data_IF_477623422040
#
_entry.id   IF_477623422040
#
_cell.length_a   1.000
_cell.length_b   1.000
_cell.length_c   1.000
_cell.angle_alpha   90.00
_cell.angle_beta   90.00
_cell.angle_gamma   90.00
#
_symmetry.space_group_name_H-M   'P 1'
#
loop_
_entity.id
_entity.type
_entity.pdbx_description
1 polymer ?
#
# COMPACT_ATOMS: atom_id res chain seq x y z
N UNK A 1 16.55 45.93 -33.22
CA UNK A 1 15.51 45.27 -32.41
C UNK A 1 15.64 43.33 -31.84
N UNK A 2 16.13 42.99 -33.07
CA UNK A 2 16.44 41.33 -32.59
C UNK A 2 16.96 40.77 -31.26
N UNK A 3 18.14 42.32 -31.15
CA UNK A 3 19.37 41.64 -29.75
C UNK A 3 18.60 41.52 -28.56
N UNK A 4 17.83 42.43 -28.47
CA UNK A 4 16.94 42.10 -27.17
C UNK A 4 15.64 41.28 -27.38
N UNK A 5 15.01 40.90 -28.12
CA UNK A 5 14.21 39.63 -28.24
C UNK A 5 14.95 38.64 -28.07
N UNK A 6 16.19 38.45 -28.32
CA UNK A 6 17.18 37.09 -28.32
C UNK A 6 17.70 36.93 -26.82
N UNK A 7 18.31 37.99 -26.24
CA UNK A 7 18.37 38.04 -24.87
C UNK A 7 17.33 38.03 -24.04
N UNK A 8 16.21 38.12 -23.96
CA UNK A 8 15.06 38.31 -23.19
C UNK A 8 14.67 36.36 -23.82
N UNK A 9 14.88 36.02 -24.93
CA UNK A 9 14.48 34.38 -25.14
C UNK A 9 15.89 33.55 -24.42
N UNK A 10 16.69 34.10 -24.07
CA UNK A 10 18.09 33.43 -23.52
C UNK A 10 17.79 33.53 -22.36
N UNK A 11 17.57 34.35 -21.53
CA UNK A 11 16.88 34.18 -20.30
C UNK A 11 15.78 33.40 -20.02
N UNK A 12 14.56 33.55 -21.04
CA UNK A 12 13.55 32.56 -20.46
C UNK A 12 13.81 31.10 -20.62
N UNK A 13 15.07 31.05 -21.25
CA UNK A 13 15.24 29.17 -21.69
C UNK A 13 16.25 29.03 -20.18
N UNK A 14 16.98 30.06 -19.95
CA UNK A 14 17.81 29.47 -18.71
C UNK A 14 16.88 29.69 -17.35
N UNK A 15 15.76 30.28 -17.57
CA UNK A 15 15.10 30.17 -16.21
C UNK A 15 13.69 28.82 -16.38
N UNK A 16 13.65 28.70 -17.73
CA UNK A 16 12.98 27.39 -18.03
C UNK A 16 13.72 25.97 -17.42
N UNK A 17 15.22 26.22 -18.17
CA UNK A 17 15.94 24.89 -17.16
C UNK A 17 16.02 24.74 -15.71
N UNK A 18 16.24 26.05 -15.17
CA UNK A 18 16.47 26.11 -13.88
C UNK A 18 15.14 25.23 -13.32
N UNK A 19 13.96 25.74 -13.53
CA UNK A 19 12.74 25.00 -13.33
C UNK A 19 12.92 23.61 -13.28
N UNK A 20 12.81 23.39 -15.00
CA UNK A 20 13.00 22.02 -14.91
C UNK A 20 13.61 20.70 -14.08
N UNK A 21 15.17 21.52 -14.20
CA UNK A 21 16.57 20.89 -13.28
C UNK A 21 15.89 20.38 -11.90
N UNK A 22 15.13 21.95 -11.13
CA UNK A 22 15.11 21.56 -9.58
C UNK A 22 13.40 21.02 -9.43
N UNK A 23 12.41 21.38 -10.31
CA UNK A 23 11.52 21.21 -10.05
C UNK A 23 10.54 20.06 -10.67
N UNK A 24 11.26 19.64 -11.62
CA UNK A 24 11.03 18.22 -12.58
C UNK A 24 10.10 17.06 -11.39
N UNK A 25 11.28 16.71 -10.79
CA UNK A 25 11.00 15.30 -9.40
C UNK A 25 9.69 16.14 -8.57
N UNK A 26 9.42 17.31 -8.08
CA UNK A 26 8.45 17.72 -7.43
C UNK A 26 6.66 18.01 -8.47
N UNK A 27 7.34 18.17 -9.71
CA UNK A 27 6.21 17.89 -10.98
C UNK A 27 5.16 16.71 -11.06
N UNK A 28 6.50 15.32 -11.46
CA UNK A 28 5.84 13.89 -11.49
C UNK A 28 5.31 13.78 -10.12
N UNK A 29 5.79 13.87 -9.07
CA UNK A 29 4.93 13.67 -7.88
C UNK A 29 3.58 14.06 -7.32
N UNK A 30 3.28 15.68 -7.62
CA UNK A 30 2.67 16.15 -8.47
C UNK A 30 1.22 15.51 -9.29
N UNK A 31 1.58 15.50 -10.31
CA UNK A 31 0.97 14.48 -10.93
C UNK A 31 0.38 12.92 -10.82
N UNK A 32 1.41 12.28 -10.05
CA UNK A 32 1.27 11.09 -10.03
C UNK A 32 -0.05 11.17 -8.30
N UNK A 33 0.67 12.01 -7.59
CA UNK A 33 -0.26 12.22 -6.66
C UNK A 33 -1.97 12.42 -6.75
N UNK A 34 -2.02 13.09 -7.96
CA UNK A 34 -2.98 13.72 -8.59
C UNK A 34 -3.45 12.17 -9.69
N UNK A 35 -3.29 11.51 -10.33
CA UNK A 35 -3.29 10.28 -11.11
C UNK A 35 -3.84 9.36 -10.06
N UNK A 36 -3.38 9.33 -8.61
CA UNK A 36 -3.70 8.66 -7.35
C UNK A 36 -5.03 9.06 -7.05
N UNK A 37 -5.66 9.84 -6.93
CA UNK A 37 -6.62 10.76 -6.46
C UNK A 37 -8.01 10.64 -7.07
N UNK A 38 -7.71 10.75 -8.68
CA UNK A 38 -9.01 10.42 -9.88
C UNK A 38 -9.07 9.15 -9.53
N UNK A 39 -8.01 7.64 -9.50
CA UNK A 39 -8.49 6.52 -9.20
C UNK A 39 -8.93 6.18 -8.44
N UNK A 40 -8.70 6.90 -7.36
CA UNK A 40 -9.03 6.36 -5.98
C UNK A 40 -10.94 7.09 -5.46
N UNK A 41 -10.91 8.32 -6.56
CA UNK A 41 -12.15 9.15 -6.17
C UNK A 41 -13.39 8.26 -6.33
N UNK A 42 -13.95 7.04 -7.06
CA UNK A 42 -15.24 6.59 -6.78
C UNK A 42 -15.14 5.24 -5.83
N UNK A 43 -14.18 5.52 -4.78
CA UNK A 43 -14.55 4.45 -3.39
C UNK A 43 -15.01 5.43 -2.15
N UNK A 44 -16.70 5.58 -2.50
CA UNK A 44 -18.06 6.31 -1.68
C UNK A 44 -17.87 6.25 -0.46
N UNK A 45 -17.01 4.93 0.34
CA UNK A 45 -16.94 5.09 1.98
C UNK A 45 -15.65 5.47 2.60
N UNK A 46 -14.60 5.59 1.88
CA UNK A 46 -13.34 5.94 2.35
C UNK A 46 -12.72 6.82 1.15
N UNK A 47 -12.79 7.95 1.90
CA UNK A 47 -11.67 9.02 0.48
C UNK A 47 -10.15 8.91 1.35
N UNK A 48 -9.69 7.75 0.50
CA UNK A 48 -8.40 7.70 0.36
C UNK A 48 -7.62 9.10 0.04
N UNK A 49 -6.78 9.84 0.54
CA UNK A 49 -6.06 10.69 0.13
C UNK A 49 -4.79 10.52 0.01
N UNK A 50 -3.70 10.38 -1.36
CA UNK A 50 -2.12 10.26 -1.18
C UNK A 50 -1.44 11.76 -1.40
N UNK A 51 -0.44 12.12 -1.08
CA UNK A 51 0.51 13.35 -1.30
C UNK A 51 1.72 12.63 -1.58
N UNK A 52 2.56 13.02 -2.00
CA UNK A 52 4.00 12.54 -2.02
C UNK A 52 4.50 13.97 -2.44
N UNK A 53 5.72 14.25 -1.80
CA UNK A 53 6.58 15.37 -2.03
C UNK A 53 7.39 15.36 -2.86
N UNK A 54 8.01 14.61 -3.36
CA UNK A 54 8.79 14.23 -4.58
C UNK A 54 9.79 13.19 -4.68
N UNK A 55 9.41 12.72 -5.98
CA UNK A 55 10.06 11.14 -6.54
C UNK A 55 11.11 11.08 -6.94
N UNK A 56 12.18 10.70 -7.31
CA UNK A 56 13.03 10.72 -8.16
C UNK A 56 13.86 9.17 -8.48
N UNK A 57 13.26 8.88 -9.86
CA UNK A 57 13.80 7.44 -10.40
C UNK A 57 15.36 7.49 -10.95
N UNK A 58 16.03 6.31 -10.34
CA UNK A 58 17.23 6.12 -10.61
C UNK A 58 17.27 5.03 -11.58
N UNK A 59 16.65 5.39 -12.67
CA UNK A 59 16.19 3.84 -13.76
C UNK A 59 17.81 3.00 -13.76
N UNK A 60 18.83 3.05 -13.96
CA UNK A 60 20.23 2.43 -13.91
C UNK A 60 20.76 1.50 -13.13
N UNK A 61 19.67 2.42 -12.19
CA UNK A 61 20.89 1.09 -10.49
C UNK A 61 19.18 0.51 -10.06
N UNK A 62 18.04 0.84 -10.55
CA UNK A 62 16.80 0.17 -10.55
C UNK A 62 16.10 0.65 -8.86
N UNK A 63 16.29 2.13 -8.99
CA UNK A 63 16.20 2.90 -7.72
C UNK A 63 14.55 4.10 -7.86
N UNK A 64 14.13 3.40 -7.16
CA UNK A 64 12.72 4.83 -7.19
C UNK A 64 12.97 5.32 -5.57
N UNK A 65 13.21 6.64 -5.25
CA UNK A 65 13.36 7.01 -4.00
C UNK A 65 12.10 8.73 -3.89
N UNK A 66 11.15 7.86 -3.23
CA UNK A 66 10.26 8.93 -2.22
C UNK A 66 10.54 9.93 -0.98
N UNK A 67 10.22 10.76 -1.06
CA UNK A 67 10.07 11.72 -0.04
C UNK A 67 8.96 12.44 0.74
N UNK A 68 8.75 12.96 1.89
CA UNK A 68 7.28 12.87 2.25
C UNK A 68 5.65 12.32 2.01
N UNK A 69 5.94 11.54 1.79
CA UNK A 69 5.12 10.57 1.31
C UNK A 69 4.29 10.82 2.62
N UNK A 70 2.93 10.80 2.26
CA UNK A 70 1.44 11.20 3.64
C UNK A 70 0.18 10.82 2.99
N UNK A 71 0.04 9.61 3.57
CA UNK A 71 -1.80 8.44 3.87
C UNK A 71 -2.40 8.54 4.43
N UNK A 72 -3.62 9.45 3.76
CA UNK A 72 -4.64 10.16 4.79
C UNK A 72 -5.59 9.03 4.47
N UNK A 73 -6.29 7.99 5.07
CA UNK A 73 -7.49 7.31 5.65
C UNK A 73 -8.54 7.84 6.04
N UNK A 74 -9.82 7.55 6.25
CA UNK A 74 -10.30 8.21 7.52
C UNK A 74 -10.46 7.58 8.95
N UNK A 75 -9.82 6.43 8.66
CA UNK A 75 -8.90 5.21 10.08
C UNK A 75 -7.83 5.78 10.41
N UNK A 76 -6.48 5.66 9.41
CA UNK A 76 -5.35 5.85 9.83
C UNK A 76 -4.76 7.47 8.82
N UNK A 77 -3.47 7.25 9.13
CA UNK A 77 -3.14 8.33 9.06
C UNK A 77 -1.21 7.74 8.73
N UNK A 78 -0.66 7.63 7.58
CA UNK A 78 0.63 7.33 7.99
C UNK A 78 1.57 8.31 6.59
N UNK A 79 2.78 8.20 7.52
CA UNK A 79 3.25 9.55 6.67
C UNK A 79 5.25 8.99 7.06
N UNK A 80 5.58 8.80 5.59
CA UNK A 80 6.98 8.57 5.69
C UNK A 80 8.04 9.67 4.95
N UNK A 81 8.79 10.03 5.75
CA UNK A 81 10.05 10.85 5.38
C UNK A 81 10.28 10.25 4.22
N UNK A 82 11.47 9.46 4.38
CA UNK A 82 12.05 9.18 3.12
C UNK A 82 11.43 7.95 2.89
N UNK A 83 11.57 7.47 1.31
CA UNK A 83 10.96 5.86 0.90
C UNK A 83 12.22 5.63 -0.52
N UNK A 84 12.67 4.30 -0.15
CA UNK A 84 13.26 3.80 -1.19
C UNK A 84 13.03 2.54 -1.72
N UNK A 85 12.88 2.22 -2.81
CA UNK A 85 12.33 1.19 -3.68
C UNK A 85 13.13 0.81 -4.70
N UNK A 86 13.81 -0.12 -4.04
CA UNK A 86 15.16 -0.64 -4.74
C UNK A 86 14.76 -2.17 -5.53
N UNK A 87 14.79 -2.33 -6.43
CA UNK A 87 14.85 -3.44 -7.30
C UNK A 87 16.30 -4.15 -8.13
N UNK A 88 16.82 -4.93 -7.49
CA UNK A 88 18.25 -5.70 -7.75
C UNK A 88 17.85 -6.80 -8.74
N UNK A 89 17.83 -6.39 -9.63
CA UNK A 89 17.23 -7.32 -10.85
C UNK A 89 18.73 -8.37 -11.04
N UNK A 90 19.82 -7.87 -10.89
CA UNK A 90 20.97 -8.25 -10.92
C UNK A 90 21.09 -10.13 -10.14
N UNK A 91 20.09 -9.53 -9.32
CA UNK A 91 20.24 -11.25 -8.33
C UNK A 91 19.28 -12.53 -9.11
N UNK A 92 20.21 -13.54 -9.01
CA UNK A 92 19.75 -14.88 -9.57
C UNK A 92 19.25 -15.65 -9.18
N UNK A 93 18.84 -15.89 -7.72
CA UNK A 93 18.53 -16.92 -7.15
C UNK A 93 17.96 -16.06 -5.90
N UNK A 94 16.66 -15.44 -5.83
CA UNK A 94 15.95 -14.97 -4.41
C UNK A 94 16.02 -16.05 -3.63
N UNK A 95 16.11 -15.78 -1.98
CA UNK A 95 15.79 -16.25 -1.00
C UNK A 95 14.42 -16.98 -1.12
N UNK A 96 14.33 -18.40 -0.99
CA UNK A 96 13.64 -19.42 -0.92
C UNK A 96 12.53 -19.17 -0.13
N UNK A 97 11.41 -20.04 -0.17
CA UNK A 97 10.15 -20.19 1.08
C UNK A 97 10.60 -20.88 1.97
N UNK A 98 11.36 -21.64 1.86
CA UNK A 98 11.94 -22.19 2.99
C UNK A 98 12.67 -21.80 4.20
N UNK A 99 13.52 -21.17 3.76
CA UNK A 99 14.08 -19.81 4.33
C UNK A 99 13.27 -18.90 5.02
N UNK A 100 12.42 -17.95 4.50
CA UNK A 100 10.61 -17.41 5.20
C UNK A 100 10.42 -17.93 6.47
N UNK A 101 10.05 -19.56 6.20
CA UNK A 101 9.43 -20.17 7.00
C UNK A 101 9.98 -21.08 8.41
N UNK A 102 11.40 -20.97 8.02
CA UNK A 102 12.61 -21.12 9.13
C UNK A 102 12.46 -20.28 10.69
N UNK A 103 11.82 -21.04 11.65
CA UNK A 103 11.95 -20.84 13.05
C UNK A 103 12.92 -19.67 13.60
N UNK A 104 12.71 -18.16 13.98
CA UNK A 104 13.24 -17.44 15.06
C UNK A 104 13.97 -18.65 15.79
N UNK A 105 15.69 -19.10 15.31
CA UNK A 105 16.13 -19.75 16.62
C UNK A 105 17.34 -19.90 16.66
N UNK A 106 18.07 -19.84 14.88
CA UNK A 106 19.49 -19.65 14.82
C UNK A 106 20.05 -18.23 14.61
N UNK A 107 20.81 -18.22 15.12
CA UNK A 107 21.92 -16.98 15.41
C UNK A 107 22.63 -16.47 13.96
N UNK A 108 21.79 -17.10 12.82
CA UNK A 108 22.43 -16.64 11.90
C UNK A 108 21.70 -15.44 11.06
N UNK A 109 22.95 -13.95 11.07
CA UNK A 109 22.74 -13.07 10.45
C UNK A 109 21.26 -12.57 9.49
N UNK A 110 20.30 -12.11 10.30
CA UNK A 110 19.52 -11.17 9.50
C UNK A 110 19.73 -10.51 8.31
N UNK A 111 20.58 -9.85 8.92
CA UNK A 111 21.06 -8.60 7.80
C UNK A 111 21.41 -9.57 6.29
N UNK A 112 21.97 -11.00 6.82
CA UNK A 112 22.01 -11.50 4.93
C UNK A 112 20.76 -12.24 4.19
N UNK A 113 19.78 -12.38 5.29
CA UNK A 113 18.05 -12.37 4.70
C UNK A 113 17.92 -11.65 3.56
N UNK A 114 18.13 -10.05 4.27
CA UNK A 114 17.30 -8.87 3.67
C UNK A 114 17.95 -8.59 2.03
N UNK A 115 19.34 -9.15 2.03
CA UNK A 115 20.17 -8.94 1.38
C UNK A 115 19.78 -9.79 -0.48
N UNK A 116 19.06 -10.37 -0.14
CA UNK A 116 18.76 -11.90 -1.30
C UNK A 116 17.64 -11.39 -1.69
N UNK A 117 16.69 -10.26 -1.53
CA UNK A 117 15.61 -10.22 -1.84
C UNK A 117 15.66 -9.23 -3.10
N UNK A 118 14.92 -9.35 -4.06
CA UNK A 118 14.77 -8.77 -5.18
C UNK A 118 14.12 -7.37 -4.77
N UNK A 119 13.42 -7.32 -4.65
CA UNK A 119 12.45 -6.01 -4.26
C UNK A 119 13.31 -5.73 -2.82
N UNK A 120 14.05 -4.68 -2.47
CA UNK A 120 13.86 -4.38 -1.21
C UNK A 120 13.30 -3.18 -1.18
N UNK A 121 12.43 -2.95 0.47
CA UNK A 121 11.82 -1.20 0.64
C UNK A 121 12.73 -1.23 1.85
N UNK A 122 13.28 0.22 1.86
CA UNK A 122 13.97 0.81 2.91
C UNK A 122 13.12 2.26 3.51
N UNK A 123 12.45 2.21 4.58
CA UNK A 123 11.97 3.77 4.74
C UNK A 123 12.92 3.97 6.02
N UNK A 124 12.29 5.72 6.01
CA UNK A 124 13.12 6.08 7.27
C UNK A 124 11.98 7.78 7.51
N UNK A 125 11.72 7.29 8.86
CA UNK A 125 11.04 8.46 9.59
C UNK A 125 9.08 7.83 9.23
N UNK A 126 8.86 6.77 9.91
CA UNK A 126 7.63 6.04 9.50
C UNK A 126 6.60 6.46 10.64
N UNK A 127 5.79 7.15 9.98
CA UNK A 127 4.68 7.67 11.57
C UNK A 127 3.08 7.30 11.17
N UNK A 128 2.95 6.29 11.71
CA UNK A 128 1.18 5.41 11.84
C UNK A 128 0.20 6.28 13.00
N UNK A 129 -0.58 7.06 12.46
CA UNK A 129 -1.64 7.24 13.20
C UNK A 129 -2.55 6.61 13.52
N UNK A 130 -3.26 5.78 14.37
CA UNK A 130 -4.13 5.15 14.21
C UNK A 130 -5.43 5.44 14.89
N UNK A 131 -6.15 5.65 14.17
CA UNK A 131 -7.73 6.68 15.00
C UNK A 131 -8.80 5.44 15.35
N UNK A 132 -9.58 4.84 14.52
CA UNK A 132 -10.68 3.80 14.91
C UNK A 132 -11.14 2.80 13.80
N UNK A 133 -11.28 1.68 14.22
CA UNK A 133 -11.61 0.83 12.68
C UNK A 133 -12.99 1.07 12.42
N UNK A 134 -13.26 2.45 12.28
CA UNK A 134 -15.10 2.57 11.91
C UNK A 134 -15.32 1.36 10.45
N UNK A 135 -14.45 0.45 9.87
CA UNK A 135 -15.24 -0.78 8.79
C UNK A 135 -15.24 -1.55 9.24
N UNK A 136 -14.99 -2.01 11.31
CA UNK A 136 -15.42 -3.37 11.89
C UNK A 136 -16.86 -2.29 12.51
N UNK A 137 -16.92 -1.11 12.72
CA UNK A 137 -18.32 -1.07 13.31
C UNK A 137 -19.53 -0.88 12.27
N UNK A 138 -18.71 -0.74 11.52
CA UNK A 138 -20.22 -0.42 10.16
C UNK A 138 -20.55 -1.75 9.30
N UNK A 139 -19.80 -3.21 9.43
CA UNK A 139 -20.23 -4.25 9.46
C UNK A 139 -20.97 -4.90 10.51
N UNK A 140 -20.65 -4.41 11.54
CA UNK A 140 -21.82 -4.61 13.25
C UNK A 140 -22.93 -4.26 11.96
N UNK A 141 -23.03 -2.68 12.68
CA UNK A 141 -24.38 -2.08 12.14
C UNK A 141 -25.17 -2.30 10.97
N UNK A 142 -24.39 -3.16 9.86
CA UNK A 142 -25.03 -3.41 8.63
C UNK A 142 -25.66 -5.30 9.05
N UNK A 143 -24.94 -5.42 10.03
CA UNK A 143 -25.72 -6.66 10.45
C UNK A 143 -26.68 -6.63 11.47
N UNK A 144 -26.53 -5.72 12.32
CA UNK A 144 -28.06 -5.04 12.91
C UNK A 144 -28.73 -5.03 11.99
N UNK A 145 -28.69 -4.25 11.37
CA UNK A 145 -29.85 -3.49 10.48
C UNK A 145 -30.81 -4.47 9.49
N UNK A 146 -29.98 -5.57 9.42
CA UNK A 146 -30.11 -7.17 8.81
C UNK A 146 -31.15 -7.85 9.18
N UNK A 147 -31.02 -8.10 10.43
CA UNK A 147 -31.50 -8.38 11.66
C UNK A 147 -32.81 -7.79 12.19
N UNK A 148 -32.84 -6.18 12.23
CA UNK A 148 -33.75 -5.09 12.49
C UNK A 148 -34.94 -5.32 11.61
N UNK A 149 -35.04 -5.70 10.46
CA UNK A 149 -35.75 -6.14 9.56
C UNK A 149 -36.71 -6.69 9.48
N UNK A 150 -38.29 -6.47 9.87
CA UNK A 150 -39.27 -7.31 10.55
C UNK A 150 -39.45 -8.14 9.31
N UNK A 151 -39.58 -9.38 9.37
CA UNK A 151 -38.94 -11.24 8.71
C UNK A 151 -40.21 -11.24 8.26
N UNK A 152 -40.40 -10.46 6.87
CA UNK A 152 -41.04 -11.00 5.54
C UNK A 152 -40.06 -12.13 5.23
N UNK A 153 -40.94 -13.86 6.06
CA UNK A 153 -40.70 -14.82 5.49
C UNK A 153 -40.45 -14.53 3.78
N UNK A 154 -39.01 -15.46 3.43
CA UNK A 154 -38.79 -16.54 3.22
C UNK A 154 -37.41 -16.43 2.51
N UNK A 155 -36.99 -17.63 2.63
CA UNK A 155 -36.08 -17.84 1.99
C UNK A 155 -34.75 -17.11 0.96
N UNK A 156 -33.71 -16.62 1.71
CA UNK A 156 -32.58 -15.88 1.06
C UNK A 156 -31.56 -16.61 1.91
N UNK A 157 -31.15 -17.44 3.06
CA UNK A 157 -30.29 -18.34 2.87
C UNK A 157 -29.90 -19.19 2.33
N UNK A 158 -30.52 -19.23 0.93
CA UNK A 158 -29.89 -20.62 0.40
C UNK A 158 -29.66 -19.59 -1.12
N UNK A 159 -29.38 -18.41 -1.08
CA UNK A 159 -29.42 -17.88 -2.47
C UNK A 159 -27.96 -16.93 -2.42
N UNK A 160 -26.89 -17.51 -1.46
CA UNK A 160 -25.63 -17.21 -1.64
C UNK A 160 -24.55 -18.03 -2.00
N UNK A 161 -25.11 -19.34 -1.98
CA UNK A 161 -24.50 -20.62 -2.07
C UNK A 161 -25.03 -20.88 -3.78
N UNK A 162 -26.45 -20.71 -4.21
CA UNK A 162 -27.07 -20.97 -5.58
C UNK A 162 -26.52 -19.86 -6.51
N UNK A 163 -25.84 -18.82 -6.41
CA UNK A 163 -25.51 -17.96 -7.28
C UNK A 163 -24.31 -18.54 -7.72
N UNK A 164 -23.22 -19.19 -7.42
CA UNK A 164 -22.05 -19.51 -7.35
C UNK A 164 -22.27 -21.35 -8.02
N UNK A 165 -23.31 -22.08 -8.21
CA UNK A 165 -23.54 -23.12 -9.02
C UNK A 165 -24.38 -23.35 -10.08
N UNK A 166 -24.48 -22.36 -11.07
CA UNK A 166 -25.44 -22.92 -12.40
C UNK A 166 -24.56 -21.64 -13.57
N UNK A 167 -23.38 -22.03 -13.80
CA UNK A 167 -23.59 -22.09 -15.59
C UNK A 167 -22.96 -23.51 -15.58
N UNK A 168 -23.29 -24.36 -16.57
CA UNK A 168 -22.36 -25.96 -16.80
C UNK A 168 -21.48 -25.50 -17.74
N UNK A 169 -20.51 -26.30 -17.38
CA UNK A 169 -19.11 -27.12 -17.77
C UNK A 169 -19.60 -27.00 -19.75
N UNK A 170 -18.90 -26.54 -19.81
CA UNK A 170 -18.14 -27.08 -21.35
C UNK A 170 -16.60 -26.22 -21.12
N UNK A 171 -15.96 -26.82 -20.05
CA UNK A 171 -14.04 -26.84 -20.60
C UNK A 171 -14.41 -27.51 -22.18
N UNK A 172 -13.23 -27.17 -22.97
CA UNK A 172 -12.00 -26.85 -22.78
C UNK A 172 -11.58 -25.54 -23.13
N UNK A 173 -10.45 -24.96 -22.75
CA UNK A 173 -8.94 -24.04 -23.35
C UNK A 173 -9.63 -22.53 -23.11
N UNK A 174 -8.45 -21.98 -22.30
CA UNK A 174 -7.86 -20.52 -22.70
C UNK A 174 -8.66 -19.37 -23.15
N UNK A 175 -8.49 -18.46 -22.79
CA UNK A 175 -8.66 -16.85 -23.46
C UNK A 175 -8.02 -16.52 -24.03
N UNK A 176 -8.52 -15.87 -25.70
CA UNK A 176 -7.85 -15.63 -26.56
C UNK A 176 -6.78 -14.24 -26.72
N UNK A 177 -5.19 -14.75 -26.56
CA UNK A 177 -4.36 -13.74 -26.32
C UNK A 177 -4.72 -12.91 -27.55
N UNK A 178 -4.55 -11.74 -27.12
CA UNK A 178 -4.13 -10.15 -28.13
C UNK A 178 -2.88 -10.95 -28.92
N UNK A 179 -3.96 -10.75 -30.14
CA UNK A 179 -2.80 -11.13 -31.61
C UNK A 179 -1.68 -11.38 -31.39
N UNK A 180 -1.24 -12.77 -31.22
CA UNK A 180 -0.10 -13.64 -31.83
C UNK A 180 0.26 -13.46 -32.80
N UNK A 181 0.72 -12.39 -33.55
CA UNK A 181 1.29 -12.38 -34.98
C UNK A 181 2.59 -13.67 -34.27
N UNK A 182 2.19 -14.95 -35.27
CA UNK A 182 3.58 -15.33 -35.42
C UNK A 182 4.39 -15.23 -36.64
N UNK A 183 5.04 -14.58 -35.84
CA UNK A 183 6.57 -14.20 -36.66
C UNK A 183 7.50 -15.25 -36.40
N UNK A 184 7.84 -16.47 -37.64
CA UNK A 184 8.57 -17.26 -37.70
C UNK A 184 10.08 -16.59 -37.45
N UNK A 185 10.26 -17.12 -35.87
CA UNK A 185 11.70 -16.44 -35.87
C UNK A 185 12.65 -17.79 -36.11
N UNK A 186 13.78 -17.36 -36.92
CA UNK A 186 14.42 -18.09 -37.49
C UNK A 186 15.28 -18.84 -36.43
N UNK A 187 16.06 -19.79 -36.47
CA UNK A 187 16.24 -20.95 -35.39
C UNK A 187 17.68 -20.17 -35.10
N UNK A 188 17.99 -19.44 -35.50
CA UNK A 188 19.33 -18.85 -35.27
C UNK A 188 18.88 -17.27 -33.87
N UNK A 189 17.68 -16.98 -34.58
CA UNK A 189 17.82 -15.37 -33.48
C UNK A 189 16.94 -16.84 -32.23
N UNK A 190 16.74 -17.80 -32.41
CA UNK A 190 16.14 -18.73 -31.17
C UNK A 190 17.12 -19.08 -29.99
N UNK A 191 18.26 -19.35 -30.68
CA UNK A 191 19.57 -20.26 -30.25
C UNK A 191 20.62 -18.94 -29.27
N UNK A 192 20.15 -17.98 -30.48
CA UNK A 192 20.79 -16.42 -29.92
C UNK A 192 19.87 -15.79 -28.71
N UNK A 193 18.79 -15.63 -28.40
CA UNK A 193 17.84 -15.45 -27.05
C UNK A 193 17.54 -16.37 -26.30
N UNK A 194 17.88 -17.66 -26.61
CA UNK A 194 17.87 -18.88 -25.73
C UNK A 194 19.35 -18.46 -24.82
N UNK A 195 20.06 -18.38 -25.50
CA UNK A 195 21.88 -18.00 -25.04
C UNK A 195 21.73 -16.64 -24.02
N UNK A 196 21.21 -15.23 -24.77
CA UNK A 196 20.83 -14.22 -24.45
C UNK A 196 19.71 -14.33 -23.06
N UNK A 197 18.87 -15.62 -22.73
CA UNK A 197 18.29 -15.73 -21.43
C UNK A 197 19.18 -16.51 -20.54
N UNK A 198 19.62 -17.17 -21.09
CA UNK A 198 20.65 -17.82 -20.20
C UNK A 198 21.85 -17.06 -19.73
N UNK A 199 22.11 -16.06 -19.96
CA UNK A 199 22.91 -14.87 -19.46
C UNK A 199 21.82 -13.69 -18.61
N UNK A 200 21.00 -13.50 -18.60
CA UNK A 200 19.70 -12.56 -18.40
C UNK A 200 18.99 -13.31 -17.06
N UNK A 201 18.78 -13.01 -15.94
CA UNK A 201 17.94 -12.95 -14.97
C UNK A 201 16.97 -13.60 -15.04
N UNK A 202 16.28 -14.50 -14.59
CA UNK A 202 14.38 -14.63 -15.06
C UNK A 202 13.77 -13.36 -14.32
N UNK A 203 13.17 -12.44 -15.01
CA UNK A 203 12.15 -12.04 -14.69
C UNK A 203 10.69 -11.99 -15.17
N UNK A 204 10.53 -13.22 -14.26
CA UNK A 204 8.88 -13.56 -13.88
C UNK A 204 8.09 -12.79 -13.32
N UNK A 205 7.53 -12.04 -13.28
CA UNK A 205 7.06 -11.46 -12.14
C UNK A 205 6.37 -12.45 -11.02
N UNK A 206 6.33 -13.72 -10.88
CA UNK A 206 6.44 -14.57 -9.59
C UNK A 206 7.82 -14.65 -9.16
N UNK A 207 8.57 -14.55 -9.35
CA UNK A 207 10.08 -14.32 -8.66
C UNK A 207 10.77 -13.04 -8.02
N UNK A 208 9.68 -12.43 -8.42
CA UNK A 208 9.92 -10.57 -7.70
C UNK A 208 9.40 -10.94 -6.13
N UNK A 209 9.38 -11.99 -5.32
CA UNK A 209 9.24 -11.87 -3.85
C UNK A 209 10.17 -13.22 -3.74
N UNK A 210 10.72 -12.82 -2.59
CA UNK A 210 10.25 -12.27 -1.33
C UNK A 210 10.85 -10.62 -1.01
N UNK A 211 9.90 -10.17 -0.48
CA UNK A 211 10.40 -8.20 -0.33
C UNK A 211 10.83 -8.34 0.79
N UNK A 212 12.16 -7.90 1.13
CA UNK A 212 12.93 -7.10 1.78
C UNK A 212 12.39 -5.81 2.30
N UNK A 213 11.96 -5.80 3.69
CA UNK A 213 11.69 -4.49 4.66
C UNK A 213 12.52 -4.49 5.73
N UNK A 214 12.71 -2.85 5.41
CA UNK A 214 13.83 -2.12 6.46
C UNK A 214 13.40 -0.67 6.70
N UNK A 215 13.10 -0.34 7.48
CA UNK A 215 12.44 0.74 8.35
C UNK A 215 13.17 1.20 9.52
N UNK A 216 14.29 2.31 9.03
CA UNK A 216 14.78 3.36 10.20
C UNK A 216 14.29 4.29 10.58
N UNK A 217 13.72 4.07 12.02
CA UNK A 217 13.26 4.74 12.87
C UNK A 217 11.49 5.07 12.44
N UNK A 218 10.64 4.36 13.55
CA UNK A 218 9.37 4.49 13.18
C UNK A 218 8.47 5.10 14.76
N UNK A 219 7.25 5.15 14.60
CA UNK A 219 6.23 5.34 15.48
C UNK A 219 5.04 4.88 14.78
N UNK A 220 4.45 4.26 15.79
CA UNK A 220 2.55 4.12 16.23
C UNK A 220 2.28 4.66 16.63
N UNK A 221 1.35 5.52 16.87
CA UNK A 221 -0.02 6.48 17.86
C UNK A 221 -1.18 5.53 17.56
N UNK A 222 -1.31 5.05 18.77
CA UNK A 222 -2.79 4.74 18.70
C UNK A 222 -4.30 5.14 19.66
N UNK A 223 -4.31 5.92 18.88
CA UNK A 223 -5.36 6.92 20.02
C UNK A 223 -6.60 8.10 19.31
N UNK A 224 -7.72 8.74 19.66
CA UNK A 224 -8.20 9.53 18.97
C UNK A 224 -8.48 10.63 19.86
N UNK A 225 -8.76 12.05 19.82
CA UNK A 225 -9.58 13.12 20.68
C UNK A 225 -10.28 12.43 21.65
N UNK A 226 -10.91 11.51 21.46
CA UNK A 226 -12.03 11.00 22.22
C UNK A 226 -11.11 10.05 23.75
N UNK A 227 -10.28 9.95 23.65
CA UNK A 227 -9.34 8.97 24.22
C UNK A 227 -8.16 9.62 25.29
N UNK A 228 -8.40 9.54 26.83
CA UNK A 228 -7.35 10.33 27.52
C UNK A 228 -6.37 10.20 28.12
N UNK A 229 -5.85 9.08 27.05
CA UNK A 229 -4.41 8.69 26.95
C UNK A 229 -4.14 8.15 25.54
N UNK A 230 -2.89 8.18 25.03
CA UNK A 230 -2.09 7.99 23.63
C UNK A 230 -1.43 6.82 24.00
N UNK A 231 -1.30 5.84 22.89
CA UNK A 231 -0.41 5.05 22.75
C UNK A 231 0.55 4.92 22.26
N UNK A 232 1.73 4.91 22.42
CA UNK A 232 2.75 5.44 21.41
C UNK A 232 3.96 4.31 21.72
N UNK A 233 3.99 3.65 21.01
CA UNK A 233 4.77 2.30 20.33
C UNK A 233 6.03 3.34 19.05
N UNK A 234 7.47 3.47 19.61
CA UNK A 234 8.52 3.70 18.75
C UNK A 234 9.37 2.50 19.18
N UNK A 235 10.00 2.77 17.60
CA UNK A 235 11.35 1.59 17.00
C UNK A 235 12.01 2.60 16.95
N UNK A 236 13.09 2.00 17.18
CA UNK A 236 14.52 2.87 16.17
C UNK A 236 14.80 1.75 14.87
N UNK A 237 15.30 0.77 14.80
CA UNK A 237 15.17 -0.28 13.52
C UNK A 237 14.00 -1.25 13.60
N UNK A 238 13.34 -1.23 12.57
CA UNK A 238 12.47 -2.90 12.10
C UNK A 238 12.87 -3.43 10.79
N UNK A 239 13.22 -4.78 10.85
CA UNK A 239 14.07 -5.25 10.08
C UNK A 239 12.63 -6.57 9.21
N UNK A 240 12.12 -7.15 8.42
CA UNK A 240 11.21 -7.82 7.98
C UNK A 240 11.78 -8.24 6.64
N UNK A 241 10.47 -9.35 6.35
CA UNK A 241 10.76 -10.15 5.16
C UNK A 241 9.02 -10.29 5.02
N UNK A 242 8.70 -10.13 3.78
CA UNK A 242 7.16 -10.00 2.90
C UNK A 242 7.50 -11.35 1.98
N UNK A 243 6.93 -12.20 2.12
CA UNK A 243 6.56 -13.19 1.31
C UNK A 243 4.99 -14.29 1.10
N UNK A 244 5.84 -15.20 -0.43
CA UNK A 244 4.32 -16.33 -0.60
C UNK A 244 5.09 -17.27 0.04
N UNK A 245 4.35 -18.33 0.76
CA UNK A 245 4.72 -19.85 1.13
C UNK A 245 3.88 -20.65 0.70
N UNK A 246 4.04 -21.76 0.90
CA UNK A 246 2.82 -23.11 1.06
C UNK A 246 1.90 -22.87 2.23
N UNK A 247 0.47 -22.87 1.86
CA UNK A 247 -0.05 -23.08 2.87
C UNK A 247 -0.25 -24.02 3.73
N UNK A 248 -0.44 -24.38 5.07
CA UNK A 248 -0.51 -25.73 5.93
C UNK A 248 -1.97 -26.51 5.38
N UNK A 249 -2.99 -25.41 4.86
CA UNK A 249 -4.07 -26.27 4.43
C UNK A 249 -4.36 -26.89 3.06
N UNK A 250 -5.00 -28.03 2.66
CA UNK A 250 -5.04 -28.76 1.55
C UNK A 250 -5.99 -27.55 0.81
N UNK A 251 -6.68 -26.70 0.67
CA UNK A 251 -7.59 -26.19 0.61
C UNK A 251 -7.32 -24.34 0.04
N UNK A 252 -5.85 -24.05 0.52
CA UNK A 252 -5.27 -23.04 0.66
C UNK A 252 -3.86 -23.20 -0.47
N UNK A 253 -3.49 -22.82 -1.86
CA UNK A 253 -2.50 -22.93 -2.40
C UNK A 253 -1.82 -22.23 -1.58
N UNK A 254 -1.80 -20.83 -0.72
CA UNK A 254 -0.24 -19.68 -0.94
C UNK A 254 -1.26 -19.35 0.02
N UNK A 255 0.07 -19.07 0.96
CA UNK A 255 -0.45 -17.86 2.47
C UNK A 255 0.97 -17.12 2.48
N UNK A 256 0.63 -15.72 2.57
CA UNK A 256 1.07 -14.58 2.80
C UNK A 256 1.69 -14.82 3.87
N UNK A 257 3.36 -14.94 4.06
CA UNK A 257 3.98 -14.22 5.71
C UNK A 257 4.31 -13.54 5.55
N UNK A 258 4.40 -12.10 6.40
CA UNK A 258 4.90 -11.65 7.04
C UNK A 258 5.80 -11.25 8.29
N UNK A 259 7.44 -11.32 8.56
CA UNK A 259 8.08 -11.71 9.33
C UNK A 259 8.27 -10.21 10.02
N UNK A 260 8.68 -9.21 10.58
CA UNK A 260 9.20 -8.38 11.66
C UNK A 260 9.96 -8.41 12.68
N UNK A 261 11.09 -7.78 12.85
CA UNK A 261 11.84 -7.92 13.98
C UNK A 261 11.86 -6.54 14.13
N UNK A 262 11.52 -5.82 15.55
CA UNK A 262 11.67 -4.46 15.82
C UNK A 262 12.42 -4.43 17.02
N UNK A 263 13.84 -3.32 16.87
CA UNK A 263 14.48 -3.85 17.34
C UNK A 263 14.62 -2.12 18.17
N UNK A 264 15.14 -2.12 19.67
CA UNK A 264 14.95 -1.12 20.80
C UNK A 264 13.78 -0.51 20.54
N UNK A 265 12.67 -1.33 20.64
CA UNK A 265 11.20 -0.74 20.79
C UNK A 265 10.81 -0.48 22.41
N UNK A 266 9.85 0.67 22.73
CA UNK A 266 9.80 1.56 23.36
C UNK A 266 7.60 1.82 23.13
N UNK A 267 7.09 0.81 24.27
CA UNK A 267 6.01 1.30 24.49
C UNK A 267 6.21 2.43 25.63
N UNK A 268 4.74 3.25 24.99
CA UNK A 268 4.47 4.13 26.22
C UNK A 268 2.82 4.25 26.27
N UNK A 269 2.25 4.75 27.00
CA UNK A 269 1.06 5.80 27.28
C UNK A 269 1.16 7.40 27.95
N UNK A 270 1.17 7.66 26.81
CA UNK A 270 1.34 9.46 27.16
C UNK A 270 0.02 9.86 27.38
N UNK A 271 -0.46 10.88 28.00
CA UNK A 271 -1.71 11.92 28.24
C UNK A 271 -1.74 12.52 27.12
N UNK A 272 -3.13 12.30 26.73
CA UNK A 272 -3.59 12.79 25.31
C UNK A 272 -3.78 14.52 25.76
N UNK A 273 -2.86 15.57 25.21
CA UNK A 273 -3.10 17.15 25.28
C UNK A 273 -4.33 17.59 24.28
N UNK A 274 -4.89 16.93 23.32
CA UNK A 274 -6.09 16.88 22.55
C UNK A 274 -7.09 16.43 22.73
N UNK A 275 -7.07 16.14 24.32
CA UNK A 275 -8.36 15.18 24.77
C UNK A 275 -9.69 16.20 24.77
N UNK A 276 -10.95 16.20 24.19
CA UNK A 276 -12.04 16.47 24.02
C UNK A 276 -12.42 16.14 25.36
N UNK A 277 -13.74 14.49 25.50
CA UNK A 277 -14.35 14.42 26.21
C UNK A 277 -14.49 12.93 25.10
N UNK A 278 -15.38 11.79 26.19
CA UNK A 278 -15.07 10.79 25.82
C UNK A 278 -15.94 10.18 24.93
N UNK A 279 -16.25 9.36 24.18
CA UNK A 279 -17.05 9.10 22.77
C UNK A 279 -18.46 8.74 22.95
N UNK A 280 -18.60 8.40 24.63
CA UNK A 280 -19.93 8.59 25.30
C UNK A 280 -20.80 9.83 25.27
N UNK A 281 -19.88 10.28 25.87
CA UNK A 281 -20.66 11.68 25.99
C UNK A 281 -20.83 13.00 24.99
N UNK A 282 -19.64 12.59 23.49
CA UNK A 282 -20.06 13.06 22.32
C UNK A 282 -21.17 12.29 21.48
N UNK A 283 -21.45 11.29 21.49
CA UNK A 283 -22.51 10.47 21.15
C UNK A 283 -24.07 11.31 22.09
N UNK A 284 -24.16 11.17 23.08
CA UNK A 284 -25.23 11.56 23.78
C UNK A 284 -25.41 13.16 23.19
N UNK A 285 -24.57 13.76 22.75
CA UNK A 285 -24.49 15.16 22.32
C UNK A 285 -25.07 15.48 20.93
N UNK A 286 -24.26 14.46 20.02
CA UNK A 286 -24.59 14.47 18.78
C UNK A 286 -26.36 13.53 18.41
N UNK A 287 -26.21 12.54 19.17
CA UNK A 287 -27.77 12.17 19.54
C UNK A 287 -29.28 13.41 19.97
N UNK A 288 -28.78 13.95 20.84
CA UNK A 288 -29.89 15.29 21.06
C UNK A 288 -29.97 16.00 20.07
N UNK A 289 -28.58 16.36 19.63
CA UNK A 289 -28.60 17.58 18.42
C UNK A 289 -29.50 17.15 17.08
N UNK A 290 -29.18 15.52 17.10
CA UNK A 290 -29.86 15.33 15.43
C UNK A 290 -31.67 14.75 15.96
N UNK A 291 -31.75 14.53 17.51
CA UNK A 291 -33.35 14.43 17.60
C UNK A 291 -34.28 15.84 17.57
N UNK A 292 -33.11 17.01 18.20
CA UNK A 292 -33.55 18.44 17.22
C UNK A 292 -33.94 19.15 16.54
N UNK A 293 -33.32 18.55 15.40
CA UNK A 293 -33.13 18.68 14.11
C UNK A 293 -33.78 18.03 13.55
N UNK A 294 -34.54 17.00 13.47
CA UNK A 294 -35.68 15.81 13.31
C UNK A 294 -37.00 16.54 13.61
N UNK A 295 -36.95 16.98 14.99
CA UNK A 295 -38.04 17.73 15.37
C UNK A 295 -38.45 18.87 14.59
N UNK A 296 -37.41 20.15 14.51
CA UNK A 296 -37.24 21.16 13.58
C UNK A 296 -38.27 21.16 12.28
N UNK A 297 -38.14 20.08 11.47
CA UNK A 297 -38.35 20.07 10.06
C UNK A 297 -39.50 18.99 10.19
N UNK A 298 -40.01 18.80 11.31
CA UNK A 298 -41.66 18.16 11.51
C UNK A 298 -42.45 19.23 11.82
N UNK A 299 -42.22 20.10 12.15
CA UNK A 299 -42.70 21.59 12.78
C UNK A 299 -42.81 22.40 11.89
N UNK A 300 -41.91 22.39 10.35
CA UNK A 300 -42.11 23.32 9.11
C UNK A 300 -43.54 22.40 8.03
#
# INVERSE_FOLDING_TARGET
MFSHLLLIACICIVVALVLYFFYWNRFIAFIIGHAIRILFWNQERSSVWVEIGSIHFSLLTGRILLKDVRYHSSNQTIKIVKGQIQWRYWIRKPTSEEEIISVPGEHVKDSSRLWSCRIHLSFQGVECFLYNKTAAYDHILDQLERMNRPTSRTSSHQRFFSRFSRQDSSSPFYPPSIVRASMQVPESLKKAMAWFRHQLPTLDPKDLLPLGIDIQTGAIVLGNPSTPNLLVAEFRDALGTFGIAASKSRYDLYKQVLNLKFQKSLVRLVPNEDYVNPITALGAVIHDRIGRLVTFWLEL
#
